data_IF_654161804501
#
_entry.id   IF_654161804501
#
_cell.length_a   1.000
_cell.length_b   1.000
_cell.length_c   1.000
_cell.angle_alpha   90.00
_cell.angle_beta   90.00
_cell.angle_gamma   90.00
#
_symmetry.space_group_name_H-M   'P 1'
#
loop_
_entity.id
_entity.type
_entity.pdbx_description
1 polymer ?
#
# COMPACT_ATOMS: atom_id res chain seq x y z
N UNK A 1 -18.77 13.38 -2.66
CA UNK A 1 -17.93 12.92 -1.16
C UNK A 1 -16.54 13.23 -1.41
N UNK A 2 -16.00 14.09 -1.09
CA UNK A 2 -14.67 14.38 -0.97
C UNK A 2 -14.02 13.28 -0.78
N UNK A 3 -13.25 12.93 -1.75
CA UNK A 3 -11.86 11.76 -1.89
C UNK A 3 -10.87 12.52 -1.08
N UNK A 4 -11.12 11.39 0.15
CA UNK A 4 -9.70 12.10 1.04
C UNK A 4 -8.53 11.64 0.30
N UNK A 5 -7.87 12.59 0.24
CA UNK A 5 -6.06 12.57 -0.44
C UNK A 5 -5.49 11.68 0.20
N UNK A 6 -5.02 10.26 0.20
CA UNK A 6 -4.51 9.53 0.57
C UNK A 6 -3.23 9.84 0.48
N UNK A 7 -2.65 10.69 1.06
CA UNK A 7 -1.10 11.24 1.60
C UNK A 7 -0.46 10.34 2.02
N UNK A 8 0.56 9.42 1.42
CA UNK A 8 1.06 8.30 2.07
C UNK A 8 0.66 6.94 1.84
N UNK A 9 0.97 5.73 2.68
CA UNK A 9 0.44 4.69 2.62
C UNK A 9 -0.58 3.96 3.76
N UNK A 10 -1.82 3.71 3.31
CA UNK A 10 -2.64 3.53 4.14
C UNK A 10 -2.63 1.86 4.40
N UNK A 11 -2.66 1.39 5.66
CA UNK A 11 -2.37 0.25 5.82
C UNK A 11 -3.77 -0.64 6.03
N UNK A 12 -4.34 -1.12 5.74
CA UNK A 12 -5.80 -1.64 6.69
C UNK A 12 -5.03 -3.05 7.02
N UNK A 13 -5.44 -3.11 8.18
CA UNK A 13 -5.26 -4.86 9.19
C UNK A 13 -6.24 -5.93 9.25
N UNK A 14 -7.54 -5.10 8.02
CA UNK A 14 -8.60 -5.68 8.35
C UNK A 14 -8.06 -6.11 6.75
N UNK A 15 -8.38 -7.57 6.29
CA UNK A 15 -8.67 -8.61 4.95
C UNK A 15 -9.69 -7.68 4.42
N UNK A 16 -9.69 -8.15 3.33
CA UNK A 16 -10.64 -7.67 1.95
C UNK A 16 -11.63 -8.82 2.29
N UNK A 17 -13.09 -9.04 1.83
CA UNK A 17 -14.01 -10.20 1.85
C UNK A 17 -13.14 -11.02 0.65
N UNK A 18 -12.02 -10.70 0.35
CA UNK A 18 -11.60 -11.89 -0.31
C UNK A 18 -10.13 -12.77 0.27
N UNK A 19 -10.16 -11.96 1.38
CA UNK A 19 -9.20 -12.72 2.62
C UNK A 19 -7.78 -12.15 2.38
N UNK A 20 -7.53 -10.92 1.53
CA UNK A 20 -6.39 -9.88 1.47
C UNK A 20 -6.31 -9.27 2.07
N UNK A 21 -4.72 -8.74 2.64
CA UNK A 21 -4.86 -7.31 2.75
C UNK A 21 -4.58 -6.16 2.05
N UNK A 22 -4.87 -5.25 2.39
CA UNK A 22 -4.88 -4.46 1.55
C UNK A 22 -4.06 -3.08 1.68
N UNK A 23 -3.37 -1.97 1.15
CA UNK A 23 -2.50 -1.18 1.00
C UNK A 23 -2.61 -0.38 0.03
N UNK A 24 -3.46 0.88 0.25
CA UNK A 24 -3.64 2.32 -0.45
C UNK A 24 -2.99 3.04 -0.32
N UNK A 25 -2.52 3.40 -1.97
CA UNK A 25 -1.45 4.88 -1.98
C UNK A 25 -1.64 5.78 -2.80
N UNK A 26 -0.77 6.90 -2.08
CA UNK A 26 -1.16 8.21 -3.87
C UNK A 26 0.36 7.33 -5.18
N UNK A 27 -0.29 8.08 -6.31
CA UNK A 27 0.48 7.96 -6.97
C UNK A 27 1.94 8.11 -6.90
N UNK A 28 2.41 8.90 -6.49
CA UNK A 28 3.61 9.42 -5.89
C UNK A 28 4.31 8.38 -4.55
N UNK A 29 3.62 8.28 -4.05
CA UNK A 29 3.77 6.78 -2.82
C UNK A 29 4.82 5.81 -3.94
N UNK A 30 3.75 5.61 -4.50
CA UNK A 30 3.54 4.32 -5.40
C UNK A 30 4.74 4.56 -6.51
N UNK A 31 5.28 5.05 -6.79
CA UNK A 31 6.62 5.69 -7.71
C UNK A 31 8.13 5.32 -6.79
N UNK A 32 8.31 5.50 -5.88
CA UNK A 32 9.10 5.87 -4.47
C UNK A 32 8.80 4.16 -3.87
N UNK A 33 8.14 3.32 -3.88
CA UNK A 33 7.84 2.22 -3.55
C UNK A 33 7.57 0.98 -4.89
N UNK A 34 8.02 1.79 -6.25
CA UNK A 34 7.68 0.78 -7.11
C UNK A 34 8.71 -0.37 -7.08
N UNK A 35 9.48 0.52 -7.30
CA UNK A 35 10.78 -0.89 -7.12
C UNK A 35 11.10 -2.31 -6.00
N UNK A 36 10.91 -1.44 -4.73
CA UNK A 36 10.11 -2.70 -3.82
C UNK A 36 8.79 -2.95 -3.86
N UNK A 37 7.81 -2.69 -4.31
CA UNK A 37 6.81 -3.54 -4.42
C UNK A 37 6.82 -4.69 -5.53
N UNK A 38 7.73 -4.11 -6.79
CA UNK A 38 8.11 -5.48 -7.56
C UNK A 38 9.13 -6.18 -6.94
N UNK A 39 10.00 -6.21 -6.36
CA UNK A 39 10.96 -7.05 -5.36
C UNK A 39 10.16 -7.74 -4.54
N UNK A 40 9.35 -7.36 -4.48
CA UNK A 40 8.18 -8.52 -3.24
C UNK A 40 7.38 -8.96 -3.74
N UNK A 41 7.11 -9.09 -5.08
CA UNK A 41 5.95 -10.21 -5.92
C UNK A 41 4.85 -9.42 -5.66
N UNK A 42 4.55 -8.46 -5.39
CA UNK A 42 3.15 -7.87 -5.14
C UNK A 42 1.90 -7.33 -6.06
N UNK A 43 1.20 -7.16 -6.07
CA UNK A 43 -0.39 -7.44 -7.01
C UNK A 43 -0.66 -6.09 -6.97
N UNK A 44 -0.29 -4.94 -7.73
CA UNK A 44 -0.56 -3.64 -7.90
C UNK A 44 -2.20 -3.33 -8.69
N UNK A 45 -2.74 -2.37 -8.54
CA UNK A 45 -4.13 -2.08 -9.32
C UNK A 45 -4.43 -0.37 -9.25
N UNK A 46 -4.56 0.10 -10.31
CA UNK A 46 -4.43 1.20 -10.55
C UNK A 46 -6.41 1.56 -10.27
N UNK A 47 -6.72 2.85 -8.90
CA UNK A 47 -7.95 3.24 -9.05
C UNK A 47 -7.82 4.38 -9.12
N UNK A 48 -7.77 4.88 -10.58
CA UNK A 48 -7.56 6.44 -10.56
C UNK A 48 -6.29 6.69 -10.20
N UNK A 49 -6.59 7.84 -9.13
CA UNK A 49 -5.62 8.81 -8.41
C UNK A 49 -4.65 8.07 -7.14
N UNK A 50 -5.27 6.83 -6.82
CA UNK A 50 -4.71 5.76 -6.16
C UNK A 50 -3.99 4.58 -6.55
N UNK A 51 -3.09 3.64 -5.80
CA UNK A 51 -2.83 2.54 -6.38
C UNK A 51 -2.98 1.72 -5.31
N UNK A 52 -3.32 0.68 -5.47
CA UNK A 52 -3.67 -0.28 -4.49
C UNK A 52 -2.83 -1.49 -4.28
N UNK A 53 -2.35 -2.13 -3.01
CA UNK A 53 -1.99 -3.14 -3.16
C UNK A 53 -2.34 -4.34 -2.43
N UNK A 54 -2.33 -5.69 -2.78
CA UNK A 54 -3.15 -6.60 -2.18
C UNK A 54 -2.36 -8.23 -2.52
N UNK A 55 -2.30 -8.71 -0.99
CA UNK A 55 -1.39 -9.44 -0.75
C UNK A 55 -2.26 -10.67 0.71
N UNK A 56 -2.03 -12.01 0.25
CA UNK A 56 -2.56 -13.17 1.35
C UNK A 56 -1.64 -12.59 2.61
N UNK A 57 -0.44 -12.31 2.10
CA UNK A 57 0.22 -13.07 3.39
C UNK A 57 1.13 -11.39 3.72
N UNK A 58 0.41 -11.01 5.36
CA UNK A 58 0.78 -9.96 6.07
C UNK A 58 2.13 -9.99 6.37
N UNK A 59 3.11 -10.89 6.06
CA UNK A 59 4.57 -10.56 6.27
C UNK A 59 5.02 -9.79 4.69
N UNK A 60 4.58 -10.07 3.69
CA UNK A 60 4.94 -9.32 2.28
C UNK A 60 4.57 -7.73 2.96
N UNK A 61 3.31 -7.37 2.92
CA UNK A 61 2.64 -6.11 3.59
C UNK A 61 3.38 -5.60 4.58
N UNK A 62 3.88 -6.42 5.53
CA UNK A 62 4.81 -5.86 6.64
C UNK A 62 5.91 -5.13 6.17
N UNK A 63 6.88 -6.39 5.37
CA UNK A 63 8.16 -5.36 4.62
C UNK A 63 7.67 -4.48 3.89
N UNK A 64 6.71 -4.27 2.71
CA UNK A 64 6.51 -2.93 2.31
C UNK A 64 6.54 -2.11 3.44
N UNK A 65 5.38 -1.83 3.93
CA UNK A 65 5.23 -0.85 5.23
C UNK A 65 6.77 -0.17 5.77
N UNK A 66 8.02 -2.05 6.37
CA UNK A 66 9.02 -1.09 6.85
C UNK A 66 9.64 -0.05 5.99
N UNK A 67 9.75 -0.98 4.59
CA UNK A 67 10.10 0.25 3.91
C UNK A 67 10.06 1.61 3.33
N UNK A 68 8.31 1.51 3.39
CA UNK A 68 7.72 3.01 3.58
C UNK A 68 8.23 3.86 4.96
N UNK A 69 8.59 3.13 6.09
CA UNK A 69 9.01 4.07 6.46
C UNK A 69 10.16 4.45 6.82
N UNK A 70 10.98 3.10 6.31
CA UNK A 70 12.30 3.90 6.05
C UNK A 70 13.14 5.02 5.02
N UNK A 71 11.87 5.19 4.35
CA UNK A 71 11.58 6.34 2.92
C UNK A 71 11.51 7.52 3.77
N UNK A 72 10.78 7.70 5.09
CA UNK A 72 9.91 8.88 5.58
C UNK A 72 8.92 8.89 5.34
N UNK A 73 7.73 7.95 4.46
CA UNK A 73 6.69 8.37 4.19
C UNK A 73 5.59 7.81 5.27
N UNK A 74 4.82 8.44 4.72
CA UNK A 74 3.96 8.73 6.46
C UNK A 74 2.78 7.35 6.37
N UNK A 75 2.80 6.45 6.97
CA UNK A 75 2.02 5.15 7.21
C UNK A 75 0.94 5.37 8.17
N UNK A 76 -0.34 5.29 7.22
CA UNK A 76 -0.99 4.92 8.55
C UNK A 76 -1.81 3.76 8.98
N UNK A 77 -1.54 3.27 10.13
CA UNK A 77 -2.36 1.72 9.96
C UNK A 77 -4.37 2.13 10.69
N UNK A 78 -5.10 1.61 10.02
CA UNK A 78 -6.16 1.24 10.78
C UNK A 78 -6.62 0.58 11.21
#
# INVERSE_FOLDING_TARGET
MPVARVKGLNVGRRKDPEGNYVVAMDLETYELLRQSINKLGLNTEFMGNAVVVRDKSWSRISRLVNIARELGINVNED
#
